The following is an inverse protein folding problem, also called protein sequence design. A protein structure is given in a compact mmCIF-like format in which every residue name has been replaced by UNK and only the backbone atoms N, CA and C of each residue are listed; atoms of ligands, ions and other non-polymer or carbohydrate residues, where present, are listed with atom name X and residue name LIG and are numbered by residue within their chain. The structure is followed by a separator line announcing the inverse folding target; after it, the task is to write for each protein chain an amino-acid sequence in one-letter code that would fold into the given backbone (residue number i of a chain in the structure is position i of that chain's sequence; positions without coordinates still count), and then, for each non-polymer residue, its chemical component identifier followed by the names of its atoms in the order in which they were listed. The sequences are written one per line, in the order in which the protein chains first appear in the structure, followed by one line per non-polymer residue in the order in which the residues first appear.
data_IF_993681437073
#
_entry.id   IF_993681437073
#
_cell.length_a   1.000
_cell.length_b   1.000
_cell.length_c   1.000
_cell.angle_alpha   90.00
_cell.angle_beta   90.00
_cell.angle_gamma   90.00
#
_symmetry.space_group_name_H-M   'P 1'
#
loop_
_entity.id
_entity.type
_entity.pdbx_description
1 polymer ?
#
# COMPACT_ATOMS: atom_id res chain seq x y z
N UNK A 1 4.38 21.11 -5.41
CA UNK A 1 5.56 21.70 -6.59
C UNK A 1 5.58 20.22 -7.35
N UNK A 2 5.36 20.56 -8.92
CA UNK A 2 5.10 19.48 -10.00
C UNK A 2 4.63 17.92 -9.21
N UNK A 3 5.11 17.59 -8.40
CA UNK A 3 4.29 16.39 -7.75
C UNK A 3 3.11 16.30 -7.51
N UNK A 4 2.43 17.22 -6.76
CA UNK A 4 1.23 17.70 -6.04
C UNK A 4 0.18 17.59 -7.63
N UNK A 5 0.66 18.31 -8.76
CA UNK A 5 -0.21 18.41 -9.61
C UNK A 5 -0.30 17.03 -10.61
N UNK A 6 0.87 16.28 -10.52
CA UNK A 6 1.07 15.25 -11.46
C UNK A 6 0.49 14.24 -10.90
N UNK A 7 0.25 13.84 -9.50
CA UNK A 7 0.03 12.71 -8.66
C UNK A 7 -1.11 13.04 -7.21
N UNK A 8 -1.37 14.45 -7.51
CA UNK A 8 -1.73 14.90 -5.81
C UNK A 8 -3.59 14.39 -5.60
N UNK A 9 -4.39 14.40 -7.06
CA UNK A 9 -5.51 13.55 -7.12
C UNK A 9 -5.07 12.27 -6.34
N UNK A 10 -4.59 11.26 -6.98
CA UNK A 10 -4.10 9.77 -6.48
C UNK A 10 -3.66 9.79 -5.41
N UNK A 11 -2.72 10.77 -4.49
CA UNK A 11 -2.25 10.62 -3.25
C UNK A 11 -3.31 10.93 -2.43
N UNK A 12 -4.06 11.97 -2.64
CA UNK A 12 -5.60 12.10 -1.86
C UNK A 12 -6.57 10.91 -2.09
N UNK A 13 -6.84 10.10 -3.03
CA UNK A 13 -7.41 9.52 -3.00
C UNK A 13 -6.98 8.09 -1.98
N UNK A 14 -5.86 7.97 -2.18
CA UNK A 14 -4.99 7.30 -1.32
C UNK A 14 -5.44 7.25 0.12
N UNK A 15 -4.88 8.33 0.36
CA UNK A 15 -5.30 8.96 1.85
C UNK A 15 -6.89 9.20 1.95
N UNK A 16 -7.58 8.99 1.43
CA UNK A 16 -8.63 8.99 1.95
C UNK A 16 -9.29 7.77 2.41
N UNK A 17 -9.06 7.03 1.28
CA UNK A 17 -9.02 5.45 0.99
C UNK A 17 -8.50 4.59 2.21
N UNK A 18 -7.25 5.25 2.69
CA UNK A 18 -6.32 4.29 3.97
C UNK A 18 -6.85 5.02 5.20
N UNK A 19 -7.54 6.57 5.39
CA UNK A 19 -7.34 7.51 6.52
C UNK A 19 -6.43 7.73 6.78
N UNK A 20 -5.17 8.05 6.17
CA UNK A 20 -4.22 8.12 6.55
C UNK A 20 -3.29 9.26 5.82
N UNK A 21 -3.17 10.40 6.37
CA UNK A 21 -2.45 11.64 5.28
C UNK A 21 -0.83 11.61 5.67
N UNK A 22 -0.32 11.41 4.67
CA UNK A 22 1.31 11.26 4.71
C UNK A 22 1.96 12.50 4.62
N UNK A 23 2.93 12.59 5.47
CA UNK A 23 3.76 13.84 5.75
C UNK A 23 4.69 13.70 4.48
N UNK A 24 5.26 12.97 4.30
CA UNK A 24 5.94 12.68 2.59
C UNK A 24 5.27 12.27 1.44
N UNK A 25 4.52 13.05 1.27
CA UNK A 25 3.89 12.42 0.04
C UNK A 25 4.26 11.88 -1.14
N UNK A 26 5.92 12.51 -1.40
CA UNK A 26 6.33 11.18 -2.54
C UNK A 26 6.86 9.50 -2.20
N UNK A 27 6.52 9.49 -0.94
CA UNK A 27 5.86 7.85 -0.27
C UNK A 27 5.04 7.42 -0.70
N UNK A 28 4.02 7.96 -0.87
CA UNK A 28 2.44 7.82 -1.72
C UNK A 28 2.74 7.82 -2.97
N UNK A 29 3.32 8.08 -3.43
CA UNK A 29 3.39 8.97 -5.25
C UNK A 29 4.23 7.12 -5.55
N UNK A 30 5.34 6.70 -4.26
CA UNK A 30 6.12 5.65 -5.35
C UNK A 30 5.56 4.73 -5.06
N UNK A 31 4.87 4.24 -3.37
CA UNK A 31 3.83 2.78 -3.32
C UNK A 31 3.03 3.19 -4.31
N UNK A 32 2.25 3.94 -5.08
CA UNK A 32 0.94 4.02 -6.08
C UNK A 32 1.81 3.83 -7.32
N UNK A 33 2.92 3.85 -7.41
CA UNK A 33 3.89 3.73 -8.57
C UNK A 33 3.90 2.58 -9.79
N UNK A 34 3.57 1.39 -10.72
CA UNK A 34 3.48 0.64 -11.05
C UNK A 34 3.87 0.71 -12.26
N UNK A 35 3.77 1.93 -12.95
CA UNK A 35 4.67 2.26 -14.01
C UNK A 35 6.43 2.42 -13.89
N UNK A 36 7.28 2.19 -14.28
CA UNK A 36 8.43 2.03 -15.41
C UNK A 36 9.04 2.99 -16.62
N UNK A 37 7.60 4.03 -17.28
CA UNK A 37 7.81 4.65 -17.97
C UNK A 37 7.77 5.87 -17.94
N UNK A 38 7.47 6.96 -18.93
CA UNK A 38 7.28 8.73 -18.50
C UNK A 38 6.41 9.19 -17.93
N UNK A 39 5.47 8.58 -17.62
CA UNK A 39 3.93 8.51 -16.52
C UNK A 39 4.28 8.61 -15.47
N UNK A 40 5.75 8.17 -15.10
CA UNK A 40 5.99 8.06 -13.50
C UNK A 40 7.01 9.26 -13.31
N UNK A 41 7.47 10.08 -14.34
CA UNK A 41 8.13 11.45 -14.21
C UNK A 41 7.56 12.55 -13.97
N UNK A 42 8.12 13.30 -13.54
CA UNK A 42 7.93 14.62 -12.43
C UNK A 42 9.04 15.64 -12.67
N UNK A 43 8.36 17.06 -12.50
CA UNK A 43 9.70 18.04 -12.37
C UNK A 43 9.81 18.80 -11.12
N UNK A 44 10.56 18.23 -10.04
CA UNK A 44 11.07 18.82 -9.12
C UNK A 44 11.89 20.23 -9.64
N UNK A 45 13.36 20.65 -8.82
CA UNK A 45 14.07 21.21 -9.66
C UNK A 45 14.87 20.43 -11.14
N UNK A 46 14.73 19.26 -11.33
CA UNK A 46 15.19 18.37 -12.10
C UNK A 46 13.85 17.57 -12.65
N UNK A 47 14.09 17.03 -14.25
CA UNK A 47 13.11 15.81 -14.31
C UNK A 47 13.85 14.39 -13.25
N UNK A 48 12.61 14.48 -12.46
CA UNK A 48 12.88 13.23 -11.58
C UNK A 48 11.62 11.87 -12.23
N UNK A 49 12.14 10.85 -11.77
CA UNK A 49 10.94 9.69 -12.01
C UNK A 49 10.74 8.98 -10.25
N UNK A 50 9.41 8.33 -10.38
CA UNK A 50 9.21 7.78 -9.10
C UNK A 50 9.72 6.90 -9.04
N UNK A 51 10.31 5.60 -8.27
CA UNK A 51 10.90 3.85 -8.49
C UNK A 51 9.51 3.39 -8.57
N UNK A 52 9.24 2.31 -9.22
CA UNK A 52 8.05 1.37 -9.20
C UNK A 52 8.50 1.11 -7.72
N UNK A 53 7.37 0.62 -7.44
CA UNK A 53 6.88 0.18 -5.86
C UNK A 53 7.33 -1.25 -5.55
N UNK A 54 8.33 -2.33 -6.69
CA UNK A 54 8.23 -3.42 -5.84
C UNK A 54 9.02 -3.61 -5.09
N UNK A 55 9.90 -2.50 -4.81
CA UNK A 55 11.01 -2.59 -3.16
C UNK A 55 10.12 -2.15 -2.07
N UNK A 56 9.39 -1.15 -2.50
CA UNK A 56 8.66 -0.50 -0.86
C UNK A 56 7.49 -1.99 -1.09
N UNK A 57 6.93 -2.81 -1.95
CA UNK A 57 6.28 -4.04 -1.22
C UNK A 57 6.57 -4.90 -0.76
N UNK A 58 7.83 -5.61 -1.11
CA UNK A 58 8.63 -6.30 -0.30
C UNK A 58 8.92 -5.63 1.29
N UNK A 59 9.13 -4.98 1.28
CA UNK A 59 9.50 -4.02 2.48
C UNK A 59 7.95 -3.70 3.53
N UNK A 60 6.97 -3.63 2.62
CA UNK A 60 5.84 -3.22 3.83
C UNK A 60 5.22 -4.86 3.37
N UNK A 61 5.22 -5.70 2.68
CA UNK A 61 4.86 -7.33 3.01
C UNK A 61 5.80 -7.70 4.44
N UNK A 62 7.00 -7.66 4.80
CA UNK A 62 7.80 -8.09 5.94
C UNK A 62 7.24 -7.09 6.96
N UNK A 63 6.95 -5.92 7.08
CA UNK A 63 6.40 -4.91 8.01
C UNK A 63 5.06 -5.36 8.49
N UNK A 64 4.12 -5.50 7.37
CA UNK A 64 2.74 -6.40 7.77
C UNK A 64 2.54 -7.40 8.48
N UNK A 65 3.60 -8.78 7.80
CA UNK A 65 3.69 -9.37 8.42
C UNK A 65 3.93 -9.52 9.90
N UNK A 66 5.29 -8.61 10.48
CA UNK A 66 5.15 -8.83 11.81
C UNK A 66 3.97 -8.12 12.46
N UNK A 67 3.35 -7.48 12.17
CA UNK A 67 2.14 -6.87 12.96
C UNK A 67 1.03 -8.21 12.77
N UNK A 68 0.97 -9.10 11.93
CA UNK A 68 0.10 -10.06 11.94
C UNK A 68 0.62 -11.43 13.12
N UNK A 69 1.80 -11.41 13.04
CA UNK A 69 2.42 -12.20 13.75
C UNK A 69 2.25 -11.94 15.00
N UNK A 70 2.64 -10.87 15.58
CA UNK A 70 2.86 -10.28 16.87
C UNK A 70 1.31 -10.30 17.28
N UNK A 71 0.06 -10.02 16.97
CA UNK A 71 -1.13 -10.33 17.01
C UNK A 71 -1.89 -11.68 16.92
N UNK A 72 -1.09 -12.38 16.63
CA UNK A 72 -1.39 -13.89 16.92
C UNK A 72 -0.44 -14.92 17.83
N UNK A 73 0.47 -14.41 18.11
CA UNK A 73 1.42 -14.81 19.29
C UNK A 73 0.12 -14.01 20.77
N UNK A 74 0.14 -12.75 20.18
CA UNK A 74 -0.43 -12.06 21.71
C UNK A 74 -2.27 -12.50 21.90
N UNK A 75 -2.77 -13.12 21.17
CA UNK A 75 -4.24 -13.56 20.82
C UNK A 75 -3.97 -14.95 21.71
N UNK A 76 -3.45 -15.56 21.48
CA UNK A 76 -3.05 -17.43 21.57
C UNK A 76 -4.11 -18.10 20.90
N UNK A 77 -3.82 -17.39 20.16
CA UNK A 77 -5.18 -17.99 18.68
C UNK A 77 -4.42 -19.78 18.61
N UNK A 78 -5.71 -20.70 18.26
CA UNK A 78 -5.33 -22.38 18.04
C UNK A 78 -5.09 -22.48 16.67
N UNK A 79 -5.41 -21.11 15.90
CA UNK A 79 -5.36 -21.43 14.15
C UNK A 79 -3.94 -21.07 14.26
N UNK A 80 -3.28 -22.16 13.40
CA UNK A 80 -2.27 -22.13 12.62
C UNK A 80 -1.83 -21.43 12.02
N UNK A 81 -0.74 -20.30 12.43
CA UNK A 81 -0.10 -19.72 11.69
C UNK A 81 -0.30 -18.96 10.29
N UNK A 82 0.22 -20.01 9.40
CA UNK A 82 0.13 -20.21 8.02
C UNK A 82 -0.81 -19.97 7.53
N UNK A 83 -2.00 -20.31 8.03
CA UNK A 83 -3.12 -20.58 7.39
C UNK A 83 -3.72 -18.97 7.41
N UNK A 84 -3.65 -18.39 8.75
CA UNK A 84 -4.05 -16.92 9.25
C UNK A 84 -2.95 -15.79 8.06
N UNK A 85 -1.70 -15.83 8.42
CA UNK A 85 -0.94 -15.24 6.91
C UNK A 85 -1.72 -15.08 5.47
N UNK A 86 -1.69 -16.93 4.74
CA UNK A 86 -2.36 -16.62 3.97
C UNK A 86 -3.41 -15.89 3.73
N UNK A 87 -4.20 -16.37 3.85
CA UNK A 87 -5.59 -15.32 4.46
C UNK A 87 -5.41 -14.01 4.42
N UNK A 88 -4.70 -13.64 5.21
CA UNK A 88 -4.69 -12.25 5.32
C UNK A 88 -3.35 -11.47 4.09
N UNK A 89 -2.46 -12.40 3.60
CA UNK A 89 -1.42 -11.82 3.02
C UNK A 89 -1.34 -12.38 1.29
N UNK A 90 -2.42 -13.23 0.87
CA UNK A 90 -2.27 -13.80 -0.81
C UNK A 90 -2.65 -12.95 -1.47
N UNK A 91 -2.01 -12.78 -2.36
CA UNK A 91 -2.09 -11.48 -3.55
C UNK A 91 -3.78 -11.78 -3.80
N UNK A 92 -4.88 -12.99 -3.68
CA UNK A 92 -5.96 -12.65 -4.22
C UNK A 92 -6.69 -11.97 -2.98
N UNK A 93 -6.31 -11.71 -1.87
CA UNK A 93 -7.40 -11.18 -0.73
C UNK A 93 -6.58 -10.08 -0.43
N UNK A 94 -5.50 -9.67 -0.64
CA UNK A 94 -4.43 -8.05 -1.03
C UNK A 94 -5.37 -7.48 -2.27
N UNK A 95 -5.29 -7.93 -3.29
CA UNK A 95 -6.04 -7.77 -4.36
C UNK A 95 -7.57 -7.45 -4.18
N UNK A 96 -8.35 -8.53 -3.89
CA UNK A 96 -9.80 -8.00 -3.59
C UNK A 96 -10.12 -6.90 -2.27
N UNK A 97 -8.81 -6.60 -1.29
CA UNK A 97 -9.08 -5.47 -0.13
C UNK A 97 -9.11 -4.51 -0.96
N UNK A 98 -7.60 -4.35 -1.72
CA UNK A 98 -7.29 -2.98 -2.84
C UNK A 98 -8.51 -2.76 -3.58
N UNK A 99 -9.16 -3.12 -4.31
CA UNK A 99 -10.18 -3.22 -4.82
C UNK A 99 -11.73 -2.55 -4.66
N UNK A 100 -11.68 -3.13 -3.59
CA UNK A 100 -12.86 -2.80 -2.49
C UNK A 100 -12.66 -1.35 -1.48
N UNK A 101 -11.32 -1.05 -1.76
CA UNK A 101 -11.14 0.49 -1.11
C UNK A 101 -10.86 1.13 -2.28
N UNK A 102 -11.31 0.83 -3.68
CA UNK A 102 -10.83 1.96 -4.55
C UNK A 102 -9.67 2.09 -5.01
N UNK A 103 -8.65 1.05 -4.94
CA UNK A 103 -7.29 1.83 -4.87
C UNK A 103 -6.48 2.09 -6.31
N UNK A 104 -7.60 1.07 -7.15
CA UNK A 104 -7.20 1.07 -8.52
C UNK A 104 -7.32 2.12 -9.60
N UNK A 105 -7.77 3.11 -8.91
CA UNK A 105 -7.88 4.73 -9.54
C UNK A 105 -6.31 5.37 -8.87
N UNK A 106 -5.93 4.93 -7.94
CA UNK A 106 -5.12 5.72 -7.57
C UNK A 106 -3.87 5.06 -8.03
N UNK A 107 -3.62 3.80 -8.57
CA UNK A 107 -2.21 3.40 -9.05
C UNK A 107 -1.93 4.39 -10.59
N UNK A 108 -0.39 4.20 -10.30
CA UNK A 108 0.13 4.78 -11.86
C UNK A 108 0.52 3.85 -12.78
N UNK A 109 -0.02 4.12 -13.36
CA UNK A 109 0.09 2.46 -14.78
C UNK A 109 0.88 3.00 -15.90
N UNK A 110 1.54 2.05 -16.22
CA UNK A 110 2.49 2.43 -18.00
C UNK A 110 1.52 2.90 -19.30
N UNK A 111 1.35 3.49 -19.63
CA UNK A 111 0.82 3.91 -21.00
C UNK A 111 0.08 2.82 -21.85
N UNK A 112 0.63 1.81 -21.70
CA UNK A 112 -0.19 0.70 -22.66
C UNK A 112 -1.57 -0.04 -21.61
N UNK A 113 -1.35 0.08 -20.20
CA UNK A 113 -2.18 -0.76 -19.09
C UNK A 113 -3.22 -0.01 -19.04
N UNK A 114 -4.34 -0.94 -19.83
CA UNK A 114 -5.55 -0.65 -19.36
C UNK A 114 -6.50 -0.79 -18.10
N UNK A 115 -5.81 -1.60 -17.58
CA UNK A 115 -6.55 -2.17 -16.20
C UNK A 115 -5.58 -3.08 -15.21
N UNK A 116 -6.03 -2.11 -13.91
CA UNK A 116 -5.25 -3.14 -13.12
C UNK A 116 -5.42 -4.48 -12.77
N UNK A 117 -4.41 -5.13 -12.80
CA UNK A 117 -4.54 -6.83 -12.42
C UNK A 117 -4.47 -7.06 -11.14
N UNK A 118 -4.81 -8.29 -10.19
CA UNK A 118 -5.06 -8.55 -9.14
C UNK A 118 -3.51 -8.32 -8.46
N UNK A 119 -2.69 -9.09 -9.61
CA UNK A 119 -0.86 -9.18 -8.76
C UNK A 119 -0.59 -7.34 -8.58
N UNK A 120 -1.03 -6.27 -9.86
CA UNK A 120 -0.58 -5.33 -9.33
C UNK A 120 -1.31 -4.33 -8.05
N UNK A 121 -2.47 -4.82 -8.00
CA UNK A 121 -3.25 -4.57 -6.52
C UNK A 121 -2.58 -4.82 -6.05
N UNK A 122 -2.42 -6.19 -5.40
CA UNK A 122 -1.66 -7.28 -4.31
C UNK A 122 -0.42 -6.02 -3.67
N UNK A 123 0.79 -6.15 -4.98
CA UNK A 123 2.12 -5.25 -5.11
C UNK A 123 1.57 -3.55 -4.21
N UNK A 124 0.74 -3.18 -5.05
CA UNK A 124 0.50 -1.45 -4.53
C UNK A 124 0.03 -0.99 -2.99
N UNK A 125 -1.07 -2.29 -2.90
CA UNK A 125 -1.27 -2.50 -0.82
C UNK A 125 -0.15 -2.41 -0.05
N UNK A 126 0.89 -3.74 -0.57
CA UNK A 126 1.86 -4.38 0.11
C UNK A 126 2.77 -2.63 0.19
N UNK A 127 2.93 -2.10 -1.13
CA UNK A 127 4.14 -1.10 -0.86
C UNK A 127 2.81 0.15 -0.25
N UNK A 128 2.11 0.54 -0.55
CA UNK A 128 1.28 1.40 0.53
C UNK A 128 1.64 0.91 1.97
N UNK A 129 1.47 -0.20 2.50
CA UNK A 129 1.74 -0.30 3.54
C UNK A 129 3.06 0.01 4.48
N UNK A 130 3.84 -0.38 3.41
CA UNK A 130 5.27 -0.07 3.42
C UNK A 130 5.62 1.70 4.05
N UNK A 131 5.08 2.10 2.80
CA UNK A 131 4.91 3.39 2.91
C UNK A 131 4.42 4.34 4.20
N UNK A 132 3.23 3.76 4.60
CA UNK A 132 2.68 4.30 5.80
C UNK A 132 3.84 3.68 7.21
N UNK A 133 4.70 2.98 6.64
CA UNK A 133 5.41 2.65 8.18
C UNK A 133 6.36 3.35 8.10
N UNK A 134 7.31 4.04 6.99
CA UNK A 134 8.05 4.59 6.90
C UNK A 134 7.49 5.84 7.16
N UNK A 135 6.54 6.37 6.93
CA UNK A 135 6.10 7.65 7.09
C UNK A 135 5.22 8.13 8.80
N UNK A 136 4.63 7.15 9.16
CA UNK A 136 3.74 7.47 10.32
C UNK A 136 4.38 6.08 11.55
N UNK A 137 5.03 5.09 10.97
CA UNK A 137 5.41 3.91 11.93
C UNK A 137 4.70 2.50 12.31
N UNK A 138 4.53 1.75 13.19
CA UNK A 138 3.38 1.27 13.45
C UNK A 138 2.70 0.81 13.76
N UNK A 139 2.32 1.99 14.64
CA UNK A 139 0.76 2.73 14.79
C UNK A 139 0.20 2.82 13.38
N UNK A 140 0.17 3.65 12.93
CA UNK A 140 -0.26 4.04 11.44
C UNK A 140 -0.10 2.85 10.51
N UNK A 141 0.70 2.13 10.51
CA UNK A 141 0.58 0.78 10.37
C UNK A 141 -0.51 -0.02 10.15
N UNK A 142 -0.76 -0.69 11.53
CA UNK A 142 -1.85 -1.50 12.42
C UNK A 142 -3.16 -0.57 12.06
N UNK A 143 -2.91 0.76 12.55
CA UNK A 143 -4.27 1.78 12.01
C UNK A 143 -4.64 1.26 10.34
N UNK A 144 -4.00 1.96 9.45
CA UNK A 144 -3.90 1.26 8.17
C UNK A 144 -4.49 0.02 7.73
N UNK A 145 -3.87 -0.86 7.95
CA UNK A 145 -4.41 -2.60 7.92
C UNK A 145 -5.35 -3.33 8.19
N UNK A 146 -6.29 -2.27 9.44
CA UNK A 146 -7.35 -2.09 9.96
C UNK A 146 -8.74 -1.22 9.25
N UNK A 147 -8.14 -0.18 8.82
CA UNK A 147 -9.22 0.40 7.58
C UNK A 147 -9.58 -0.25 6.26
N UNK A 148 -7.85 -1.14 5.78
CA UNK A 148 -8.23 -1.75 4.88
C UNK A 148 -9.21 -3.03 4.82
N UNK A 149 -9.05 -3.58 5.84
CA UNK A 149 -10.16 -4.84 6.25
C UNK A 149 -8.79 -6.37 6.31
N UNK A 150 -8.00 -5.51 6.52
CA UNK A 150 -6.52 -6.58 6.91
C UNK A 150 -6.52 -8.19 7.63
N UNK A 151 -6.66 -7.00 8.97
CA UNK A 151 -6.92 -7.35 9.96
C UNK A 151 -7.95 -7.08 10.73
N UNK A 152 -8.01 -7.79 11.08
CA UNK A 152 -9.21 -7.58 12.16
C UNK A 152 -9.05 -6.37 13.31
N UNK A 153 -9.93 -5.00 14.11
CA UNK A 153 -9.65 -4.52 14.96
C UNK A 153 -9.63 -5.49 16.12
N UNK A 154 -8.33 -5.09 17.14
CA UNK A 154 -8.60 -5.67 18.93
C UNK A 154 -9.85 -5.10 19.52
N UNK A 155 -10.46 -6.15 19.65
CA UNK A 155 -11.51 -5.50 20.73
C UNK A 155 -10.88 -5.02 21.91
N UNK A 156 -10.68 -3.99 22.57
CA UNK A 156 -10.67 -3.86 23.97
C UNK A 156 -10.95 -4.54 25.09
#
# INVERSE_FOLDING_TARGET
MDLDSRFGEKIKRCEEATGYVFVKKELCAEALNASADGTACYYGHTLKQLRKNDRLAVYGDTVADSVLCHRWYKQGHEKVWDSMRKEAFSNKNLAERGFANQLDVCIIRNGGTVCVSDKMMATAVEAILGAVHLDGGLDALTTVMGNLGIIVPLRE
#
